data_IF_433672505611
#
_entry.id   IF_433672505611
#
_cell.length_a   1.000
_cell.length_b   1.000
_cell.length_c   1.000
_cell.angle_alpha   90.00
_cell.angle_beta   90.00
_cell.angle_gamma   90.00
#
_symmetry.space_group_name_H-M   'P 1'
#
loop_
_entity.id
_entity.type
_entity.pdbx_description
1 polymer ?
#
# COMPACT_ATOMS: atom_id res chain seq x y z
N UNK A 1 11.18 15.55 8.31
CA UNK A 1 11.28 16.31 6.48
C UNK A 1 10.12 15.23 6.12
N UNK A 2 9.93 15.52 4.92
CA UNK A 2 9.15 15.17 3.90
C UNK A 2 9.82 14.39 3.00
N UNK A 3 9.37 12.91 2.89
CA UNK A 3 10.28 12.45 1.66
C UNK A 3 9.45 11.97 0.35
N UNK A 4 10.19 12.22 -0.71
CA UNK A 4 9.33 12.98 -2.02
C UNK A 4 9.36 11.97 -2.54
N UNK A 5 8.22 11.38 -3.44
CA UNK A 5 8.09 10.41 -4.22
C UNK A 5 8.41 11.15 -5.76
N UNK A 6 9.29 10.05 -6.08
CA UNK A 6 9.31 10.88 -7.71
C UNK A 6 7.88 10.11 -8.66
N UNK A 7 7.21 8.93 -8.10
CA UNK A 7 6.05 8.88 -8.85
C UNK A 7 4.87 9.73 -7.98
N UNK A 8 3.64 9.69 -9.25
CA UNK A 8 2.59 10.80 -8.46
C UNK A 8 2.03 9.90 -7.52
N UNK A 9 2.28 9.80 -6.19
CA UNK A 9 0.92 9.18 -4.99
C UNK A 9 0.08 9.37 -5.59
N UNK A 10 -0.93 10.42 -6.07
CA UNK A 10 -1.79 10.97 -5.47
C UNK A 10 -2.64 10.39 -6.43
N UNK A 11 -2.03 9.69 -7.76
CA UNK A 11 -3.04 8.95 -8.89
C UNK A 11 -3.20 7.72 -8.27
N UNK A 12 -2.64 7.05 -6.56
CA UNK A 12 -3.55 5.84 -6.31
C UNK A 12 -4.41 5.91 -5.75
N UNK A 13 -5.29 4.79 -5.84
CA UNK A 13 -6.97 5.32 -5.18
C UNK A 13 -6.24 4.37 -3.84
N UNK A 14 -6.93 5.13 -2.87
CA UNK A 14 -7.03 4.48 -1.53
C UNK A 14 -7.97 4.77 -0.45
N UNK A 15 -8.25 4.06 0.07
CA UNK A 15 -9.49 3.91 1.54
C UNK A 15 -9.12 4.36 2.78
N UNK A 16 -8.81 5.33 3.87
CA UNK A 16 -8.34 5.49 4.94
C UNK A 16 -9.02 4.76 6.05
N UNK A 17 -8.32 3.74 7.11
CA UNK A 17 -8.99 2.95 7.64
C UNK A 17 -8.13 3.15 8.73
N UNK A 18 -8.64 3.54 9.96
CA UNK A 18 -8.08 3.72 11.13
C UNK A 18 -6.88 5.04 10.99
N UNK A 19 -6.72 5.93 9.96
CA UNK A 19 -5.69 6.47 9.70
C UNK A 19 -4.98 6.90 8.90
N UNK A 20 -4.99 5.21 8.61
CA UNK A 20 -4.04 4.24 7.58
C UNK A 20 -4.60 4.59 6.04
N UNK A 21 -3.92 5.16 5.10
CA UNK A 21 -4.25 5.15 3.52
C UNK A 21 -3.79 3.83 2.83
N UNK A 22 -4.96 3.10 2.89
CA UNK A 22 -4.76 1.73 2.08
C UNK A 22 -4.89 1.98 0.91
N UNK A 23 -3.65 0.92 0.16
CA UNK A 23 -4.36 1.27 -1.54
C UNK A 23 -5.75 0.36 -2.33
N UNK A 24 -6.35 0.92 -2.99
CA UNK A 24 -7.83 0.69 -2.82
C UNK A 24 -7.60 -0.46 -4.43
N UNK A 25 -6.28 -1.49 -4.34
CA UNK A 25 -6.27 -1.93 -5.24
C UNK A 25 -6.21 -3.46 -5.41
N UNK A 26 -5.67 -4.52 -6.39
CA UNK A 26 -6.00 -5.58 -6.84
C UNK A 26 -4.14 -5.95 -6.52
N UNK A 27 -4.26 -7.19 -6.99
CA UNK A 27 -2.33 -7.87 -7.19
C UNK A 27 -2.28 -7.52 -8.75
N UNK A 28 -3.42 -7.31 -9.75
CA UNK A 28 -2.73 -6.97 -10.97
C UNK A 28 -2.35 -5.62 -11.47
N UNK A 29 -3.24 -4.67 -10.82
CA UNK A 29 -3.08 -3.28 -10.46
C UNK A 29 -1.60 -2.77 -9.77
N UNK A 30 -1.58 -3.38 -9.12
CA UNK A 30 -0.04 -3.63 -8.44
C UNK A 30 1.05 -3.57 -9.03
N UNK A 31 1.22 -5.09 -9.65
CA UNK A 31 2.26 -5.52 -10.55
C UNK A 31 2.24 -4.48 -12.03
N UNK A 32 1.10 -4.09 -12.71
CA UNK A 32 1.32 -3.18 -13.50
C UNK A 32 1.51 -1.66 -13.37
N UNK A 33 1.67 -1.11 -11.92
CA UNK A 33 1.98 0.20 -11.54
C UNK A 33 3.44 -0.16 -11.04
N UNK A 34 3.83 -1.22 -10.83
CA UNK A 34 5.16 -1.65 -10.19
C UNK A 34 6.12 -1.10 -11.28
N UNK A 35 5.46 -2.20 -12.23
CA UNK A 35 6.41 -2.43 -13.85
C UNK A 35 6.51 -0.77 -14.35
N UNK A 36 5.44 -0.30 -14.50
CA UNK A 36 5.14 1.12 -15.59
C UNK A 36 6.05 2.21 -14.70
N UNK A 37 6.48 2.14 -13.40
CA UNK A 37 7.38 3.04 -12.70
C UNK A 37 8.55 2.74 -11.90
N UNK A 38 8.93 1.72 -12.61
CA UNK A 38 9.83 0.58 -11.72
C UNK A 38 11.05 2.07 -11.66
N UNK A 39 11.85 2.60 -12.46
CA UNK A 39 12.77 3.63 -12.34
C UNK A 39 12.54 5.00 -10.92
N UNK A 40 11.18 4.76 -11.13
CA UNK A 40 10.68 6.18 -10.34
C UNK A 40 10.43 5.62 -8.81
N UNK A 41 10.09 3.81 -9.06
CA UNK A 41 10.14 3.58 -7.50
C UNK A 41 11.35 3.23 -6.97
N UNK A 42 12.49 3.68 -7.76
CA UNK A 42 13.94 3.27 -6.71
C UNK A 42 14.12 4.30 -5.64
N UNK A 43 14.19 3.55 -4.51
CA UNK A 43 14.48 4.41 -3.07
C UNK A 43 13.22 4.62 -2.72
N UNK A 44 12.10 4.57 -2.82
CA UNK A 44 10.56 4.56 -2.72
C UNK A 44 10.65 3.51 -1.49
N UNK A 45 9.57 2.93 -0.57
CA UNK A 45 9.05 2.31 0.28
C UNK A 45 7.65 2.00 0.03
N UNK A 46 7.18 0.44 0.10
CA UNK A 46 5.78 -0.16 0.06
C UNK A 46 5.67 -0.58 1.17
N UNK A 47 4.18 -0.28 2.18
CA UNK A 47 4.49 -0.63 3.39
C UNK A 47 3.02 -2.22 3.12
N UNK A 48 3.30 -3.10 3.75
CA UNK A 48 2.08 -4.00 4.25
C UNK A 48 1.33 -3.47 5.09
N UNK A 49 -0.22 -3.57 5.16
CA UNK A 49 -0.96 -3.43 5.83
C UNK A 49 -2.03 -4.40 5.96
N UNK A 50 -2.20 -4.84 6.90
CA UNK A 50 -2.93 -5.68 7.37
C UNK A 50 -3.52 -5.09 8.90
N UNK A 51 -4.77 -5.80 9.48
CA UNK A 51 -5.45 -4.82 10.73
C UNK A 51 -4.53 -5.12 11.70
N UNK A 52 -3.55 -5.93 12.15
CA UNK A 52 -2.64 -5.82 12.93
C UNK A 52 -1.32 -4.35 13.40
N UNK A 53 -1.17 -4.17 11.82
CA UNK A 53 -0.59 -3.09 11.56
C UNK A 53 -1.43 -1.73 11.44
N UNK A 54 -2.50 -1.77 11.06
CA UNK A 54 -3.21 -0.73 11.19
C UNK A 54 -4.34 -0.33 12.43
N UNK A 55 -4.35 -1.59 13.21
CA UNK A 55 -4.55 -1.19 14.97
C UNK A 55 -3.16 -0.31 15.53
N UNK A 56 -1.80 -1.16 14.91
CA UNK A 56 -0.86 -0.27 15.84
C UNK A 56 -0.71 1.35 14.95
N UNK A 57 -0.81 1.18 13.79
CA UNK A 57 -0.71 2.69 13.55
C UNK A 57 -1.88 3.23 14.00
N UNK A 58 -2.91 2.97 14.59
CA UNK A 58 -3.95 3.98 15.13
C UNK A 58 -3.48 4.20 16.61
N UNK A 59 -2.85 4.05 16.74
CA UNK A 59 -2.62 3.91 18.26
C UNK A 59 -0.91 4.45 18.61
N UNK A 60 0.21 4.34 17.48
CA UNK A 60 1.16 5.08 17.71
C UNK A 60 1.45 6.09 16.21
N UNK A 61 1.58 6.84 16.30
CA UNK A 61 1.62 7.87 15.98
C UNK A 61 2.76 8.05 14.63
N UNK A 62 3.94 7.24 15.59
CA UNK A 62 4.69 7.88 14.47
C UNK A 62 5.24 6.23 13.52
N UNK A 63 4.40 5.30 14.06
CA UNK A 63 4.23 4.26 13.47
C UNK A 63 3.22 4.46 11.63
N UNK A 64 2.10 5.59 12.27
CA UNK A 64 0.99 5.38 11.44
C UNK A 64 1.58 6.52 10.02
N UNK A 65 3.06 7.32 10.67
CA UNK A 65 3.05 8.10 9.63
C UNK A 65 4.27 7.20 9.28
N UNK A 66 5.18 6.24 8.98
CA UNK A 66 5.85 5.71 8.48
C UNK A 66 4.56 4.79 7.56
N UNK A 67 3.31 3.96 7.97
CA UNK A 67 2.65 3.65 7.12
C UNK A 67 2.06 4.28 6.44
N UNK A 68 2.00 5.63 6.41
CA UNK A 68 1.52 6.90 5.19
C UNK A 68 2.50 7.30 4.24
N UNK A 69 3.50 7.05 4.81
CA UNK A 69 4.90 7.92 4.13
C UNK A 69 5.62 7.07 3.01
N UNK A 70 5.44 5.87 2.64
CA UNK A 70 5.87 4.99 1.67
C UNK A 70 4.69 5.57 0.31
N UNK A 71 5.38 4.65 -0.71
CA UNK A 71 4.58 5.41 -2.17
C UNK A 71 2.89 4.81 -2.04
N UNK A 72 3.19 3.59 -1.13
CA UNK A 72 1.29 3.03 -1.16
C UNK A 72 1.49 2.39 0.29
N UNK A 73 0.78 1.67 0.84
CA UNK A 73 0.56 0.66 1.71
C UNK A 73 -0.49 -0.32 0.67
N UNK A 74 -0.09 -1.83 1.23
CA UNK A 74 -0.85 -2.28 -0.12
C UNK A 74 -1.70 -3.46 1.11
N UNK A 75 -2.75 -3.71 0.79
CA UNK A 75 -3.63 -4.18 1.49
C UNK A 75 -3.41 -5.43 1.34
N UNK A 76 -2.65 -6.44 2.66
CA UNK A 76 -2.61 -8.03 2.86
C UNK A 76 -3.48 -7.99 3.96
N UNK A 77 -4.34 -9.00 3.19
CA UNK A 77 -5.19 -10.09 4.19
C UNK A 77 -7.10 -9.66 3.79
N UNK A 78 -7.48 -10.48 4.05
CA UNK A 78 -8.72 -10.17 3.46
C UNK A 78 -9.56 -8.98 3.89
N UNK A 79 -9.38 -8.98 5.27
CA UNK A 79 -10.31 -7.83 5.76
C UNK A 79 -10.45 -6.69 5.46
N UNK A 80 -9.47 -6.35 5.49
CA UNK A 80 -9.13 -4.85 5.40
C UNK A 80 -10.14 -4.72 4.00
N UNK A 81 -9.65 -5.72 2.50
CA UNK A 81 -10.49 -4.98 1.13
C UNK A 81 -11.31 -5.66 1.70
N UNK A 82 -12.00 -6.14 2.49
CA UNK A 82 -13.68 -6.31 2.52
C UNK A 82 -14.26 -5.21 3.01
N UNK A 83 -13.34 -4.28 3.91
CA UNK A 83 -13.87 -3.59 4.87
C UNK A 83 -13.67 -2.29 3.31
N UNK A 84 -12.54 -2.19 2.58
CA UNK A 84 -12.34 -1.53 1.50
C UNK A 84 -13.83 -1.55 0.52
N UNK A 85 -13.94 -2.95 -0.38
CA UNK A 85 -15.42 -2.85 -0.34
C UNK A 85 -16.38 -2.50 -0.62
N UNK A 86 -17.06 -2.36 0.85
CA UNK A 86 -17.73 -1.86 1.80
C UNK A 86 -18.05 -0.58 1.59
N UNK A 87 -17.05 0.13 1.60
CA UNK A 87 -16.69 1.98 1.78
C UNK A 87 -16.91 2.19 -0.26
N UNK A 88 -16.97 1.53 -1.00
CA UNK A 88 -17.23 2.07 -2.22
C UNK A 88 -15.87 1.49 -3.16
N UNK A 89 -14.71 0.95 -2.78
CA UNK A 89 -13.77 0.42 -3.44
C UNK A 89 -13.94 -0.65 -4.10
N UNK A 90 -14.67 -1.12 -4.66
CA UNK A 90 -15.47 -2.37 -5.04
C UNK A 90 -14.32 -3.31 -5.90
N UNK A 91 -13.10 -2.65 -6.53
CA UNK A 91 -11.88 -3.39 -7.38
C UNK A 91 -10.94 -3.87 -6.39
N UNK A 92 -11.20 -3.40 -5.05
CA UNK A 92 -10.19 -3.55 -3.46
C UNK A 92 -10.01 -5.34 -3.55
N UNK A 93 -8.69 -5.54 -3.47
CA UNK A 93 -8.34 -7.23 -2.82
C UNK A 93 -7.08 -7.69 -2.44
N UNK A 94 -7.44 -8.29 -2.10
CA UNK A 94 -6.13 -8.74 -1.01
C UNK A 94 -4.69 -9.06 -2.09
N UNK A 95 -3.87 -8.33 -1.76
CA UNK A 95 -2.30 -8.62 -2.24
C UNK A 95 -1.65 -9.15 -1.08
N UNK A 96 -1.02 -9.96 -1.86
CA UNK A 96 0.15 -10.54 -0.58
C UNK A 96 1.54 -10.13 -0.66
N UNK A 97 2.34 -10.07 0.34
CA UNK A 97 3.89 -9.09 0.58
C UNK A 97 5.05 -10.03 -0.31
N UNK A 98 4.44 -11.48 0.21
CA UNK A 98 5.53 -12.49 -0.35
C UNK A 98 5.16 -12.83 -2.09
N UNK A 99 3.99 -13.06 -2.51
CA UNK A 99 3.99 -13.07 -3.88
C UNK A 99 4.45 -11.52 -4.10
N UNK A 100 4.11 -10.68 -4.31
CA UNK A 100 4.73 -9.43 -4.69
C UNK A 100 6.44 -9.31 -5.20
N UNK A 101 6.80 -9.91 -3.88
CA UNK A 101 7.98 -9.64 -4.06
C UNK A 101 8.59 -10.89 -4.67
N UNK A 102 7.67 -12.18 -4.70
CA UNK A 102 8.19 -12.89 -6.09
C UNK A 102 8.37 -13.16 -7.36
N UNK A 103 7.70 -11.41 -7.65
CA UNK A 103 7.60 -11.22 -8.57
C UNK A 103 8.88 -10.32 -9.53
N UNK A 104 9.63 -10.61 -8.79
CA UNK A 104 10.23 -9.69 -9.43
C UNK A 104 10.80 -8.67 -9.28
N UNK A 105 9.73 -7.59 -8.80
CA UNK A 105 9.94 -6.71 -8.73
C UNK A 105 9.96 -6.38 -7.10
N UNK A 106 10.34 -7.15 -6.26
CA UNK A 106 9.98 -7.43 -4.89
C UNK A 106 10.84 -6.85 -3.93
N UNK A 107 12.24 -6.11 -4.93
CA UNK A 107 12.90 -5.81 -4.38
C UNK A 107 12.34 -4.41 -4.07
N UNK A 108 11.41 -3.94 -4.46
CA UNK A 108 11.13 -2.33 -4.39
C UNK A 108 10.61 -2.60 -3.06
N UNK A 109 11.39 -2.75 -1.79
CA UNK A 109 11.47 -2.64 -0.61
C UNK A 109 11.08 -2.02 0.16
N UNK A 110 11.45 -1.93 0.64
CA UNK A 110 11.53 -2.00 1.13
C UNK A 110 11.83 -2.41 2.37
#
# INVERSE_FOLDING_TARGET
MEFKHKTDKTAIPTVNILGVDIAAIDMDWLLRFTQENLENLRGDYICVANVHTTVTAYEDEEYRAIQNGGILAMPDGGPLSSIGRKRGAADMARTTGPSYRGEEIGRAHV
#
